data_IF_297381168933
#
_entry.id   IF_297381168933
#
_cell.length_a   1.000
_cell.length_b   1.000
_cell.length_c   1.000
_cell.angle_alpha   90.00
_cell.angle_beta   90.00
_cell.angle_gamma   90.00
#
_symmetry.space_group_name_H-M   'P 1'
#
loop_
_entity.id
_entity.type
_entity.pdbx_description
1 polymer ?
#
# COMPACT_ATOMS: atom_id res chain seq x y z
N UNK A 1 35.52 10.05 2.49
CA UNK A 1 34.47 10.85 1.48
C UNK A 1 33.34 10.23 1.89
N UNK A 2 32.53 11.95 1.79
CA UNK A 2 30.69 11.67 2.42
C UNK A 2 30.52 10.83 1.05
N UNK A 3 29.28 10.19 1.59
CA UNK A 3 28.00 9.37 0.79
C UNK A 3 26.79 9.75 1.49
N UNK A 4 26.65 11.30 1.17
CA UNK A 4 25.21 11.60 1.47
C UNK A 4 24.33 11.49 0.24
N UNK A 5 24.07 9.79 0.52
CA UNK A 5 22.93 9.58 -0.07
C UNK A 5 21.62 9.45 0.38
N UNK A 6 20.29 9.87 0.27
CA UNK A 6 19.26 10.15 0.70
C UNK A 6 18.63 9.46 0.76
N UNK A 7 19.09 8.48 1.10
CA UNK A 7 17.65 7.16 1.36
C UNK A 7 17.50 6.75 2.74
N UNK A 8 16.06 7.77 2.74
CA UNK A 8 14.91 7.94 3.87
C UNK A 8 14.72 6.18 4.05
N UNK A 9 15.62 5.50 4.44
CA UNK A 9 14.97 4.36 5.19
C UNK A 9 13.86 4.14 5.65
N UNK A 10 13.07 3.15 5.91
CA UNK A 10 11.85 2.89 6.36
C UNK A 10 12.02 3.36 7.83
N UNK A 11 11.36 3.84 8.74
CA UNK A 11 11.35 3.94 10.20
C UNK A 11 11.26 2.19 11.00
N UNK A 12 11.38 1.92 12.10
CA UNK A 12 11.41 0.84 12.46
C UNK A 12 10.06 0.69 12.80
N UNK A 13 9.32 -0.57 12.17
CA UNK A 13 7.98 -0.71 11.93
C UNK A 13 7.47 -0.86 13.61
N UNK A 14 6.80 0.47 13.78
CA UNK A 14 5.88 0.37 15.34
C UNK A 14 4.95 -1.22 15.54
N UNK A 15 4.97 -1.42 16.61
CA UNK A 15 4.53 -2.79 16.95
C UNK A 15 2.62 -2.56 16.87
N UNK A 16 2.53 -1.22 16.85
CA UNK A 16 0.65 -1.16 16.11
C UNK A 16 0.09 -1.51 14.98
N UNK A 17 1.51 -1.40 14.13
CA UNK A 17 1.19 -1.50 12.80
C UNK A 17 2.07 -3.11 12.07
N UNK A 18 0.77 -3.45 11.20
CA UNK A 18 0.61 -5.25 10.74
C UNK A 18 1.97 -5.30 10.32
N UNK A 19 2.65 -6.59 10.65
CA UNK A 19 3.58 -6.79 10.61
C UNK A 19 4.07 -7.11 8.81
N UNK A 20 3.37 -7.38 7.84
CA UNK A 20 3.17 -7.12 6.85
C UNK A 20 2.47 -6.12 5.58
N UNK A 21 2.85 -5.26 6.84
CA UNK A 21 2.76 -4.09 5.72
C UNK A 21 4.21 -3.54 5.07
N UNK A 22 3.81 -2.96 4.01
CA UNK A 22 4.87 -1.97 3.16
C UNK A 22 4.84 -0.63 3.63
N UNK A 23 6.33 -0.08 3.25
CA UNK A 23 6.90 1.13 3.33
C UNK A 23 6.96 1.23 1.97
N UNK A 24 6.02 2.71 1.87
CA UNK A 24 6.53 3.17 0.62
C UNK A 24 6.77 4.71 0.39
N UNK A 25 7.62 5.38 0.42
CA UNK A 25 8.30 6.40 0.28
C UNK A 25 7.75 7.57 -0.50
N UNK A 26 6.72 8.37 -0.57
CA UNK A 26 6.15 9.21 -0.88
C UNK A 26 6.94 10.75 -0.95
N UNK A 27 6.47 11.33 -1.69
CA UNK A 27 7.04 12.89 -1.86
C UNK A 27 7.10 13.49 -0.29
N UNK A 28 8.44 13.08 0.23
CA UNK A 28 8.71 13.71 1.36
C UNK A 28 8.77 13.36 3.07
N UNK A 29 7.71 12.16 2.66
CA UNK A 29 7.30 11.56 3.80
C UNK A 29 6.80 10.58 3.22
N UNK A 30 7.40 9.36 4.00
CA UNK A 30 7.11 8.06 3.66
C UNK A 30 5.61 7.43 4.55
N UNK A 31 5.19 6.37 4.49
CA UNK A 31 4.04 5.77 5.04
C UNK A 31 3.85 4.33 4.63
N UNK A 32 2.88 3.89 5.97
CA UNK A 32 3.10 2.45 5.98
C UNK A 32 1.75 2.46 5.15
N UNK A 33 1.40 1.19 4.30
CA UNK A 33 0.56 0.29 3.56
C UNK A 33 0.55 -0.69 4.38
N UNK A 34 -0.94 -1.42 4.67
CA UNK A 34 -1.56 -2.87 5.31
C UNK A 34 -2.84 -3.15 3.80
N UNK A 35 -2.49 -4.15 3.16
CA UNK A 35 -3.68 -4.74 2.20
C UNK A 35 -3.97 -6.10 3.17
N UNK A 36 -5.21 -6.20 3.32
CA UNK A 36 -5.98 -7.20 3.84
C UNK A 36 -7.24 -7.76 2.81
N UNK A 37 -7.34 -9.16 2.72
CA UNK A 37 -8.50 -9.88 1.71
C UNK A 37 -9.68 -9.50 2.50
N UNK A 38 -10.82 -9.49 1.90
CA UNK A 38 -12.05 -9.25 2.35
C UNK A 38 -12.80 -10.85 2.06
N UNK A 39 -13.95 -10.50 2.22
CA UNK A 39 -14.75 -11.92 1.59
C UNK A 39 -15.22 -11.60 0.44
N UNK A 40 -14.83 -10.61 -0.41
CA UNK A 40 -15.46 -10.65 -2.12
C UNK A 40 -13.63 -10.80 -2.29
N UNK A 41 -13.72 -11.87 -3.54
CA UNK A 41 -11.98 -11.81 -3.98
C UNK A 41 -11.62 -10.53 -4.95
N UNK A 42 -12.86 -9.62 -5.52
CA UNK A 42 -12.81 -8.38 -5.81
C UNK A 42 -12.06 -7.11 -4.71
N UNK A 43 -12.56 -7.20 -3.62
CA UNK A 43 -11.93 -6.63 -2.64
C UNK A 43 -11.24 -6.31 -1.86
N UNK A 44 -10.25 -5.33 -1.23
CA UNK A 44 -9.24 -5.85 -0.45
C UNK A 44 -9.71 -4.35 0.69
N UNK A 45 -9.53 -4.64 1.73
CA UNK A 45 -9.25 -3.56 2.68
C UNK A 45 -7.61 -3.08 2.48
N UNK A 46 -7.88 -1.80 2.50
CA UNK A 46 -6.18 -1.43 2.53
C UNK A 46 -6.42 -0.21 3.59
N UNK A 47 -5.23 -0.14 4.49
CA UNK A 47 -5.01 0.27 5.89
C UNK A 47 -3.55 1.50 4.87
N UNK A 48 -3.37 2.96 5.79
CA UNK A 48 -2.39 4.00 5.72
C UNK A 48 -2.06 3.76 7.21
N UNK A 49 -1.06 4.21 7.14
CA UNK A 49 -0.39 4.53 8.46
C UNK A 49 1.15 5.43 8.16
N UNK A 50 0.78 6.50 9.19
CA UNK A 50 1.97 7.32 9.25
C UNK A 50 2.63 6.71 9.54
N UNK A 51 4.17 6.88 9.22
CA UNK A 51 5.53 6.50 9.98
C UNK A 51 5.32 6.47 11.55
N UNK A 52 4.58 6.98 12.16
CA UNK A 52 4.78 7.15 14.09
C UNK A 52 3.84 6.01 14.33
N UNK A 53 3.00 5.28 13.35
CA UNK A 53 1.94 4.38 13.51
C UNK A 53 0.07 4.34 13.84
N UNK A 54 0.16 6.01 13.52
CA UNK A 54 -1.09 6.93 13.58
C UNK A 54 -2.08 5.94 12.24
N UNK A 55 -3.00 4.95 12.70
CA UNK A 55 -3.84 5.19 10.83
C UNK A 55 -4.42 6.24 10.43
N UNK A 56 -4.38 6.97 9.38
CA UNK A 56 -4.39 7.47 8.51
C UNK A 56 -6.06 7.12 7.53
N UNK A 57 -6.29 6.18 6.77
CA UNK A 57 -6.31 5.64 6.06
C UNK A 57 -6.89 4.39 6.57
N UNK A 58 -8.53 4.03 6.70
CA UNK A 58 -8.74 2.42 6.27
C UNK A 58 -10.39 2.46 5.56
N UNK A 59 -10.25 1.76 3.98
CA UNK A 59 -11.29 1.65 3.13
C UNK A 59 -11.12 0.45 2.65
N UNK A 60 -12.42 0.02 2.04
CA UNK A 60 -12.24 -1.22 1.09
C UNK A 60 -12.40 -0.34 -0.34
N UNK A 61 -11.05 -0.99 -0.98
CA UNK A 61 -10.99 -0.81 -2.53
C UNK A 61 -11.37 -1.87 -3.46
N UNK A 62 -11.93 -1.51 -4.27
CA UNK A 62 -12.21 -2.95 -5.63
C UNK A 62 -11.21 -2.97 -7.05
N UNK A 63 -10.79 -3.96 -7.06
CA UNK A 63 -9.51 -4.05 -8.19
C UNK A 63 -10.17 -4.48 -9.25
N UNK A 64 -9.62 -3.29 -10.38
CA UNK A 64 -10.06 -3.01 -11.46
C UNK A 64 -9.83 -4.65 -12.47
N UNK A 65 -10.35 -5.15 -13.10
CA UNK A 65 -10.38 -6.26 -13.54
C UNK A 65 -9.15 -6.02 -15.21
N UNK A 66 -7.87 -6.75 -14.69
CA UNK A 66 -7.11 -6.67 -16.15
C UNK A 66 -6.71 -7.38 -16.62
N UNK A 67 -7.71 -8.90 -16.55
CA UNK A 67 -7.41 -10.22 -16.96
C UNK A 67 -6.52 -10.86 -16.64
N UNK A 68 -5.74 -10.25 -15.37
CA UNK A 68 -4.91 -10.84 -14.33
C UNK A 68 -5.17 -11.28 -12.93
N UNK A 69 -4.47 -11.97 -12.06
CA UNK A 69 -5.28 -12.39 -11.19
C UNK A 69 -4.06 -11.82 -9.98
N UNK A 70 -4.32 -10.73 -9.20
CA UNK A 70 -3.54 -10.56 -8.30
C UNK A 70 -3.46 -11.07 -7.14
N UNK A 71 -2.57 -11.82 -6.38
CA UNK A 71 -1.98 -12.61 -5.15
C UNK A 71 -1.18 -11.30 -4.09
N UNK A 72 -2.19 -11.20 -2.80
CA UNK A 72 -1.57 -10.59 -1.82
C UNK A 72 -0.60 -11.53 -1.12
N UNK A 73 -0.23 -13.13 -1.63
CA UNK A 73 0.95 -13.37 -0.85
C UNK A 73 2.36 -13.51 -2.00
N UNK A 74 1.90 -12.76 -2.69
CA UNK A 74 3.14 -13.09 -3.92
C UNK A 74 4.03 -11.43 -3.27
N UNK A 75 5.03 -11.15 -3.78
CA UNK A 75 5.81 -9.65 -3.73
C UNK A 75 5.01 -8.78 -4.43
N UNK A 76 4.86 -7.69 -4.47
CA UNK A 76 4.19 -6.66 -4.93
C UNK A 76 4.48 -4.95 -3.97
N UNK A 77 4.57 -4.38 -4.65
CA UNK A 77 4.91 -2.54 -4.35
C UNK A 77 3.58 -1.83 -4.88
N UNK A 78 3.53 -1.12 -3.66
CA UNK A 78 2.51 0.31 -4.13
C UNK A 78 3.61 0.87 -5.01
N UNK A 79 2.75 1.98 -6.05
CA UNK A 79 3.59 2.91 -6.51
C UNK A 79 2.82 4.28 -6.64
N UNK A 80 1.68 4.29 -6.30
CA UNK A 80 1.08 5.48 -6.69
C UNK A 80 -0.21 5.36 -5.73
N UNK A 81 -0.37 6.68 -5.15
CA UNK A 81 -1.64 6.77 -4.58
C UNK A 81 -2.67 8.24 -4.61
N UNK A 82 -3.69 8.05 -4.73
CA UNK A 82 -4.70 9.43 -4.66
C UNK A 82 -5.85 9.91 -3.56
N UNK A 83 -5.34 10.55 -2.42
CA UNK A 83 -6.60 10.67 -1.42
C UNK A 83 -7.03 9.75 -1.48
N UNK A 84 -6.79 8.36 -0.73
CA UNK A 84 -7.85 6.94 -0.09
C UNK A 84 -8.57 6.94 -0.95
N UNK A 85 -8.78 7.11 -2.23
CA UNK A 85 -9.47 7.01 -3.32
C UNK A 85 -9.15 6.41 -4.61
N UNK A 86 -7.74 6.09 -4.70
CA UNK A 86 -6.81 5.36 -5.74
C UNK A 86 -5.79 5.17 -5.51
N UNK A 87 -5.20 3.64 -5.50
CA UNK A 87 -4.16 2.91 -5.69
C UNK A 87 -3.57 2.19 -6.58
N UNK A 88 -2.37 2.22 -6.79
CA UNK A 88 -1.54 1.20 -7.90
C UNK A 88 -0.63 0.44 -7.46
N UNK A 89 -1.01 -0.74 -7.11
CA UNK A 89 0.22 -1.55 -6.89
C UNK A 89 1.02 -2.59 -7.91
N UNK A 90 2.17 -2.72 -8.71
CA UNK A 90 2.64 -3.54 -9.07
C UNK A 90 2.98 -4.95 -8.84
N UNK A 91 2.92 -5.74 -9.52
CA UNK A 91 3.09 -7.08 -9.34
C UNK A 91 3.08 -7.94 -10.65
N UNK A 92 4.00 -8.63 -10.74
CA UNK A 92 4.59 -9.23 -12.01
C UNK A 92 4.67 -8.22 -13.14
N UNK A 93 5.36 -6.82 -13.03
CA UNK A 93 5.60 -6.11 -14.21
C UNK A 93 4.13 -5.73 -14.16
N UNK A 94 2.78 -6.48 -13.60
CA UNK A 94 1.76 -6.14 -14.53
C UNK A 94 1.01 -4.79 -13.00
N UNK A 95 0.80 -3.94 -13.92
CA UNK A 95 -0.28 -2.81 -12.74
C UNK A 95 -1.36 -3.44 -12.49
N UNK A 96 -1.98 -3.20 -11.21
CA UNK A 96 -3.19 -3.69 -11.19
C UNK A 96 -3.80 -2.43 -9.97
N UNK A 97 -4.69 -1.60 -10.56
CA UNK A 97 -5.49 -0.39 -9.88
C UNK A 97 -6.69 -1.01 -8.76
N UNK A 98 -6.87 -0.25 -8.02
CA UNK A 98 -7.76 -0.43 -6.49
C UNK A 98 -8.17 1.04 -6.43
N UNK A 99 -9.53 0.98 -7.00
CA UNK A 99 -10.80 2.08 -6.56
C UNK A 99 -11.08 2.09 -5.30
N UNK A 100 -11.60 3.17 -4.53
CA UNK A 100 -12.39 2.98 -3.24
C UNK A 100 -13.98 3.19 -3.40
N UNK A 101 -14.58 1.81 -3.32
CA UNK A 101 -16.20 1.96 -3.33
C UNK A 101 -16.37 2.44 -2.21
N UNK A 102 -17.01 4.13 -3.11
CA UNK A 102 -18.03 4.57 -2.53
C UNK A 102 -19.41 4.02 -1.90
N UNK A 103 -19.25 4.00 -0.29
CA UNK A 103 -20.26 3.43 0.50
C UNK A 103 -21.81 4.05 -0.11
#
# INVERSE_FOLDING_TARGET
MQSNIGTIHSPALPNVIPKHSKWLLGQGVGTWFCIDKTDNEKQYNIKRFTPKGSLDCDRIFEIENNGSVFDIKEPYQFTHISHCSKCRIVQNETVFVFNYIKE
#
